data_IF_057914553325
#
_entry.id   IF_057914553325
#
_cell.length_a   1.000
_cell.length_b   1.000
_cell.length_c   1.000
_cell.angle_alpha   90.00
_cell.angle_beta   90.00
_cell.angle_gamma   90.00
#
_symmetry.space_group_name_H-M   'P 1'
#
loop_
_entity.id
_entity.type
_entity.pdbx_description
1 polymer ?
#
# COMPACT_ATOMS: atom_id res chain seq x y z
N UNK A 1 -22.95 7.89 40.46
CA UNK A 1 -23.52 8.63 39.27
C UNK A 1 -22.19 9.08 38.87
N UNK A 2 -21.65 7.78 37.86
CA UNK A 2 -20.38 8.08 37.31
C UNK A 2 -20.28 8.64 36.53
N UNK A 3 -19.67 9.71 36.33
CA UNK A 3 -19.59 10.62 33.98
C UNK A 3 -18.52 9.53 33.87
N UNK A 4 -19.25 9.30 32.55
CA UNK A 4 -18.40 8.54 31.19
C UNK A 4 -17.91 9.53 30.37
N UNK A 5 -16.84 9.92 30.35
CA UNK A 5 -16.05 11.03 29.15
C UNK A 5 -16.25 10.06 27.99
N UNK A 6 -16.44 10.75 27.17
CA UNK A 6 -16.91 10.06 25.73
C UNK A 6 -15.24 10.30 25.18
N UNK A 7 -14.82 9.17 24.65
CA UNK A 7 -13.35 8.32 24.01
C UNK A 7 -13.39 9.69 22.16
N UNK A 8 -12.50 10.42 22.82
CA UNK A 8 -12.97 10.76 21.01
C UNK A 8 -12.52 10.24 19.84
N UNK A 9 -12.73 9.25 19.20
CA UNK A 9 -11.71 8.33 18.35
C UNK A 9 -11.37 9.63 17.11
N UNK A 10 -9.90 9.72 17.68
CA UNK A 10 -8.98 10.17 16.39
C UNK A 10 -9.31 9.53 14.91
N UNK A 11 -9.31 10.08 14.36
CA UNK A 11 -9.42 10.02 12.43
C UNK A 11 -8.10 8.14 12.11
N UNK A 12 -8.32 8.02 11.32
CA UNK A 12 -7.35 6.89 10.86
C UNK A 12 -6.59 7.61 10.38
N UNK A 13 -5.09 7.64 11.05
CA UNK A 13 -3.66 7.85 10.93
C UNK A 13 -2.84 7.39 9.68
N UNK A 14 -3.30 6.16 9.79
CA UNK A 14 -2.67 4.99 8.83
C UNK A 14 -2.82 5.41 7.28
N UNK A 15 -3.64 6.22 6.35
CA UNK A 15 -4.03 6.64 5.35
C UNK A 15 -2.67 7.66 4.92
N UNK A 16 -2.14 8.66 5.92
CA UNK A 16 -1.53 9.61 6.06
C UNK A 16 0.03 9.15 5.61
N UNK A 17 0.44 8.14 6.83
CA UNK A 17 1.67 7.31 6.98
C UNK A 17 1.98 6.55 5.77
N UNK A 18 1.11 5.98 4.58
CA UNK A 18 1.54 5.27 3.73
C UNK A 18 1.58 6.40 2.54
N UNK A 19 1.07 7.82 2.21
CA UNK A 19 1.56 8.47 1.33
C UNK A 19 2.85 8.80 1.62
N UNK A 20 3.67 9.04 2.85
CA UNK A 20 4.48 9.75 3.18
C UNK A 20 5.87 8.82 2.91
N UNK A 21 5.81 7.63 3.53
CA UNK A 21 6.78 6.74 3.65
C UNK A 21 6.49 5.37 2.66
N UNK A 22 5.16 5.14 2.47
CA UNK A 22 5.10 3.96 1.50
C UNK A 22 5.37 4.11 0.08
N UNK A 23 4.54 5.32 0.08
CA UNK A 23 3.96 5.61 -1.58
C UNK A 23 5.37 5.74 -2.58
N UNK A 24 6.05 6.31 -2.00
CA UNK A 24 7.55 6.82 -2.80
C UNK A 24 8.16 6.25 -2.74
N UNK A 25 8.19 4.56 -2.06
CA UNK A 25 8.95 4.12 -2.45
C UNK A 25 8.91 2.59 -3.24
N UNK A 26 7.06 3.10 -3.84
CA UNK A 26 6.54 2.19 -4.90
C UNK A 26 6.42 2.95 -5.73
N UNK A 27 6.74 4.49 -5.98
CA UNK A 27 7.07 5.26 -6.99
C UNK A 27 7.95 5.04 -7.66
N UNK A 28 9.27 4.73 -6.74
CA UNK A 28 10.72 4.81 -6.92
C UNK A 28 10.81 3.48 -7.54
N UNK A 29 10.64 2.48 -7.26
CA UNK A 29 11.14 1.19 -7.45
C UNK A 29 10.28 -0.30 -8.16
N UNK A 30 8.44 0.40 -8.05
CA UNK A 30 7.40 -0.61 -8.69
C UNK A 30 6.92 -0.16 -10.04
N UNK A 31 6.54 0.98 -10.28
CA UNK A 31 5.89 1.96 -10.71
C UNK A 31 6.33 2.32 -11.97
N UNK A 32 7.86 2.25 -11.86
CA UNK A 32 8.74 2.64 -13.04
C UNK A 32 8.56 1.45 -14.44
N UNK A 33 7.76 0.16 -13.82
CA UNK A 33 7.88 -0.49 -14.80
C UNK A 33 6.38 -1.41 -14.82
N UNK A 34 5.74 -1.29 -13.60
CA UNK A 34 4.38 -1.85 -13.33
C UNK A 34 3.35 -0.44 -13.06
N UNK A 35 3.76 0.76 -14.42
CA UNK A 35 2.27 1.86 -14.57
C UNK A 35 1.51 1.33 -15.85
N UNK A 36 0.92 2.55 -16.23
CA UNK A 36 0.08 1.97 -17.46
C UNK A 36 0.67 2.19 -18.64
N UNK A 37 1.80 2.16 -19.00
CA UNK A 37 2.41 2.62 -20.02
C UNK A 37 3.41 1.32 -20.43
N UNK A 38 3.92 0.93 -19.38
CA UNK A 38 5.16 -0.57 -19.44
C UNK A 38 4.45 -1.73 -19.10
N UNK A 39 3.51 -1.90 -17.70
CA UNK A 39 2.14 -2.34 -17.37
C UNK A 39 3.14 -4.30 -17.23
N UNK A 40 4.64 -4.20 -16.89
CA UNK A 40 5.43 -4.92 -17.23
C UNK A 40 5.03 -6.50 -16.65
N UNK A 41 4.64 -7.85 -17.25
CA UNK A 41 4.14 -8.58 -16.92
C UNK A 41 2.74 -8.71 -16.94
N UNK A 42 2.17 -7.72 -17.30
CA UNK A 42 0.32 -7.60 -17.12
C UNK A 42 0.37 -7.15 -15.63
N UNK A 43 0.95 -6.65 -14.85
CA UNK A 43 0.51 -5.88 -13.10
C UNK A 43 1.09 -4.63 -13.39
N UNK A 44 -0.13 -4.15 -12.62
CA UNK A 44 -0.49 -2.33 -12.77
C UNK A 44 -0.51 -2.43 -11.28
N UNK A 45 0.69 -1.89 -10.54
CA UNK A 45 0.75 -1.31 -8.87
C UNK A 45 0.12 -0.03 -8.87
N UNK A 46 -0.05 1.30 -9.54
CA UNK A 46 -0.43 2.29 -9.67
C UNK A 46 -1.91 2.15 -9.76
N UNK A 47 -2.44 1.52 -9.60
CA UNK A 47 -4.33 0.91 -9.42
C UNK A 47 -4.37 0.27 -8.43
N UNK A 48 -3.81 -0.01 -7.32
CA UNK A 48 -4.04 -0.74 -6.47
C UNK A 48 -4.83 -0.07 -4.95
N UNK A 49 -5.26 -0.16 -4.55
CA UNK A 49 -5.95 0.44 -3.64
C UNK A 49 -4.88 0.56 -2.12
N UNK A 50 -4.68 1.77 -1.38
CA UNK A 50 -4.18 2.17 -0.50
C UNK A 50 -4.95 1.45 0.99
N UNK A 51 -6.14 0.91 0.75
CA UNK A 51 -6.70 0.32 1.83
C UNK A 51 -6.00 -1.23 2.22
N UNK A 52 -4.67 -1.50 2.39
CA UNK A 52 -3.65 -2.63 2.52
C UNK A 52 -4.57 -3.86 3.68
N UNK A 53 -4.80 -5.00 3.10
CA UNK A 53 -5.77 -5.80 3.43
C UNK A 53 -6.83 -6.17 3.93
N UNK A 54 -7.53 -4.91 3.05
CA UNK A 54 -9.25 -4.70 2.88
C UNK A 54 -9.43 -4.77 0.93
N UNK A 55 -8.70 -4.19 0.97
CA UNK A 55 -8.50 -4.19 -1.05
C UNK A 55 -8.22 -4.12 -1.61
N UNK A 56 -7.93 -5.48 -2.92
CA UNK A 56 -6.37 -6.05 -3.99
C UNK A 56 -5.51 -6.85 -2.87
N UNK A 57 -5.97 -7.65 -1.70
CA UNK A 57 -5.34 -8.00 -0.46
C UNK A 57 -4.34 -9.44 -1.50
N UNK A 58 -4.92 -10.20 -2.16
CA UNK A 58 -4.45 -10.71 -2.99
C UNK A 58 -2.77 -10.28 -3.99
N UNK A 59 -3.16 -8.97 -4.33
CA UNK A 59 -1.86 -8.56 -5.01
C UNK A 59 -0.77 -8.21 -3.82
N UNK A 60 -1.64 -7.10 -2.97
CA UNK A 60 -0.63 -7.29 -2.00
C UNK A 60 0.38 -8.45 -1.45
N UNK A 61 -0.61 -9.55 -0.87
CA UNK A 61 0.15 -10.42 -0.83
C UNK A 61 1.88 -11.12 -1.57
N UNK A 62 1.36 -11.05 -3.17
CA UNK A 62 2.40 -11.06 -3.71
C UNK A 62 3.39 -10.50 -3.93
N UNK A 63 3.28 -8.81 -3.78
CA UNK A 63 3.88 -7.80 -3.29
C UNK A 63 5.10 -7.90 -2.65
N UNK A 64 4.30 -8.32 -1.07
CA UNK A 64 4.89 -8.69 -0.13
C UNK A 64 6.34 -9.77 -0.46
N UNK A 65 5.40 -10.99 -0.58
CA UNK A 65 6.57 -12.19 -1.01
C UNK A 65 7.41 -11.91 -2.17
N UNK A 66 7.03 -11.20 -3.53
CA UNK A 66 8.34 -10.80 -4.29
C UNK A 66 9.32 -9.88 -3.77
N UNK A 67 9.29 -8.82 -2.89
CA UNK A 67 9.61 -8.45 -1.64
C UNK A 67 10.70 -9.31 -0.89
N UNK A 68 10.15 -10.07 -0.49
CA UNK A 68 10.80 -10.94 1.00
C UNK A 68 11.61 -11.85 -0.31
N UNK A 69 11.53 -11.97 -1.41
CA UNK A 69 12.08 -13.07 -1.80
C UNK A 69 13.28 -11.99 -2.56
N UNK A 70 13.75 -10.95 -2.74
CA UNK A 70 14.22 -10.00 -3.06
C UNK A 70 14.26 -9.94 -4.43
N UNK A 71 13.01 -10.61 -5.10
CA UNK A 71 12.97 -10.74 -7.02
C UNK A 71 12.32 -9.28 -7.18
N UNK A 72 12.14 -8.49 -6.65
CA UNK A 72 11.59 -7.24 -6.89
C UNK A 72 12.32 -6.07 -5.32
N UNK A 73 12.30 -4.90 -5.37
CA UNK A 73 12.67 -4.64 -6.85
C UNK A 73 14.40 -5.05 -7.74
N UNK A 74 13.95 -5.09 -9.12
CA UNK A 74 15.28 -5.73 -9.60
C UNK A 74 16.67 -4.84 -9.61
#
# INVERSE_FOLDING_TARGET
MAAVLPVAAAPPTASADFDKSVAPFFAEHCNRCHDAKVAKSDFRMDTLSRKVGVENTPQWVEIMERINSGEMPP
#
